data_IF_914198347394
#
_entry.id   IF_914198347394
#
_cell.length_a   1.000
_cell.length_b   1.000
_cell.length_c   1.000
_cell.angle_alpha   90.00
_cell.angle_beta   90.00
_cell.angle_gamma   90.00
#
_symmetry.space_group_name_H-M   'P 1'
#
loop_
_entity.id
_entity.type
_entity.pdbx_description
1 polymer ?
#
# COMPACT_ATOMS: atom_id res chain seq x y z
N UNK A 1 11.84 -35.60 3.86
CA UNK A 1 12.04 -33.69 3.64
C UNK A 1 10.74 -33.10 3.45
N UNK A 2 10.16 -32.57 4.62
CA UNK A 2 9.13 -31.43 4.24
C UNK A 2 9.11 -30.02 3.33
N UNK A 3 8.27 -30.24 2.40
CA UNK A 3 8.42 -28.81 1.36
C UNK A 3 7.99 -27.95 2.04
N UNK A 4 8.65 -26.83 2.62
CA UNK A 4 8.36 -25.92 3.08
C UNK A 4 7.55 -25.05 2.20
N UNK A 5 6.22 -25.19 1.93
CA UNK A 5 5.54 -24.07 0.95
C UNK A 5 5.97 -23.13 1.07
N UNK A 6 6.55 -21.85 0.71
CA UNK A 6 7.01 -20.25 0.57
C UNK A 6 5.20 -20.05 -0.17
N UNK A 7 4.34 -19.91 0.72
CA UNK A 7 3.53 -19.01 -0.30
C UNK A 7 4.07 -17.38 -0.73
N UNK A 8 3.58 -16.75 -1.81
CA UNK A 8 4.35 -15.80 -2.50
C UNK A 8 3.15 -14.61 -2.42
N UNK A 9 3.90 -13.71 -1.98
CA UNK A 9 3.69 -12.43 -1.27
C UNK A 9 2.16 -12.27 -1.60
N UNK A 10 1.50 -11.99 -2.69
CA UNK A 10 0.30 -11.93 -3.57
C UNK A 10 -0.73 -12.82 -2.66
N UNK A 11 -0.53 -14.43 -2.28
CA UNK A 11 -1.31 -15.07 -1.58
C UNK A 11 -1.55 -14.35 -0.33
N UNK A 12 -0.32 -14.55 0.24
CA UNK A 12 -0.07 -13.33 2.06
C UNK A 12 -0.89 -12.02 2.20
N UNK A 13 -1.25 -11.48 0.95
CA UNK A 13 -1.86 -10.34 1.12
C UNK A 13 -3.38 -10.54 0.94
N UNK A 14 -3.86 -11.66 -0.30
CA UNK A 14 -4.98 -11.98 -0.68
C UNK A 14 -5.46 -12.60 0.93
N UNK A 15 -5.18 -13.37 1.45
CA UNK A 15 -5.57 -14.37 2.71
C UNK A 15 -5.92 -13.54 3.74
N UNK A 16 -5.79 -12.19 4.06
CA UNK A 16 -5.19 -11.12 5.24
C UNK A 16 -6.31 -9.84 4.77
N UNK A 17 -7.73 -10.14 4.68
CA UNK A 17 -8.36 -8.79 4.77
C UNK A 17 -7.47 -7.38 5.22
N UNK A 18 -7.02 -7.44 6.23
CA UNK A 18 -6.57 -6.42 6.37
C UNK A 18 -5.06 -5.91 5.57
N UNK A 19 -4.58 -7.00 5.26
CA UNK A 19 -3.27 -6.64 4.45
C UNK A 19 -3.94 -5.95 2.99
N UNK A 20 -4.76 -7.11 2.63
CA UNK A 20 -5.47 -6.45 1.80
C UNK A 20 -5.95 -4.80 1.31
N UNK A 21 -6.57 -4.30 2.50
CA UNK A 21 -6.77 -3.29 2.29
C UNK A 21 -6.03 -2.32 2.47
N UNK A 22 -4.40 -2.37 3.44
CA UNK A 22 -3.52 -1.59 3.14
C UNK A 22 -3.13 -1.82 2.14
N UNK A 23 -3.06 -2.72 1.55
CA UNK A 23 -1.83 -2.80 -0.04
C UNK A 23 -2.83 -2.31 -1.24
N UNK A 24 -4.27 -2.28 -0.96
CA UNK A 24 -5.70 -1.43 -1.53
C UNK A 24 -5.03 0.11 -1.67
N UNK A 25 -4.70 0.92 -0.22
CA UNK A 25 -4.32 2.21 -0.04
C UNK A 25 -3.29 3.30 -0.66
N UNK A 26 -2.27 1.65 -0.58
CA UNK A 26 -0.71 2.23 -0.83
C UNK A 26 -0.62 2.44 -1.89
N UNK A 27 -1.70 1.64 -3.02
CA UNK A 27 -2.12 0.98 -4.34
C UNK A 27 -2.72 2.39 -4.81
N UNK A 28 -4.06 3.15 -4.41
CA UNK A 28 -4.39 4.15 -4.49
C UNK A 28 -3.40 5.56 -4.27
N UNK A 29 -2.70 5.42 -3.09
CA UNK A 29 -1.88 6.51 -3.43
C UNK A 29 -0.93 6.46 -4.38
N UNK A 30 -0.31 5.46 -4.74
CA UNK A 30 0.63 5.34 -5.86
C UNK A 30 0.16 5.35 -7.59
N UNK A 31 -1.27 5.18 -7.45
CA UNK A 31 -1.84 5.61 -8.91
C UNK A 31 -1.95 7.59 -8.85
N UNK A 32 -2.35 8.02 -7.33
CA UNK A 32 -3.18 9.23 -7.13
C UNK A 32 -1.11 10.12 -7.62
N UNK A 33 -0.12 9.39 -7.19
CA UNK A 33 1.35 9.72 -7.19
C UNK A 33 1.27 9.93 -9.00
N UNK A 34 0.78 9.09 -9.85
CA UNK A 34 1.48 8.93 -10.96
C UNK A 34 0.37 10.01 -11.69
N UNK A 35 -0.81 10.35 -11.27
CA UNK A 35 -1.98 10.73 -12.36
C UNK A 35 -1.83 12.41 -12.04
N UNK A 36 -1.04 12.88 -10.96
CA UNK A 36 -1.11 14.15 -10.43
C UNK A 36 0.64 14.67 -9.75
N UNK A 37 1.18 14.30 -9.76
CA UNK A 37 2.74 14.83 -8.99
C UNK A 37 3.60 14.52 -10.37
N UNK A 38 3.28 13.67 -11.19
CA UNK A 38 4.72 13.15 -12.30
C UNK A 38 3.67 13.92 -13.94
N UNK A 39 2.74 14.26 -13.10
CA UNK A 39 2.15 15.58 -14.70
C UNK A 39 2.09 16.70 -14.72
N UNK A 40 2.82 17.37 -13.02
CA UNK A 40 2.66 18.74 -12.18
C UNK A 40 3.28 19.52 -13.96
N UNK A 41 2.57 20.04 -14.29
CA UNK A 41 2.76 21.68 -15.32
C UNK A 41 3.09 21.20 -16.81
N UNK A 42 2.80 20.13 -17.36
CA UNK A 42 3.35 20.04 -18.40
C UNK A 42 2.18 20.57 -19.39
N UNK A 43 1.12 21.55 -19.06
CA UNK A 43 -0.18 21.86 -20.03
C UNK A 43 0.90 22.93 -21.40
N UNK A 44 -0.07 22.58 -22.39
CA UNK A 44 0.12 23.05 -23.56
C UNK A 44 0.13 24.72 -23.53
N UNK A 45 1.16 25.55 -24.00
CA UNK A 45 1.05 26.91 -23.77
C UNK A 45 0.69 27.86 -24.76
N UNK A 46 0.29 28.70 -25.46
CA UNK A 46 0.08 29.64 -26.95
C UNK A 46 1.68 30.02 -27.16
N UNK A 47 2.51 30.18 -28.55
CA UNK A 47 2.73 30.65 -28.67
C UNK A 47 3.41 32.48 -28.24
N UNK A 48 2.76 33.09 -27.71
CA UNK A 48 2.73 34.81 -27.21
C UNK A 48 3.01 34.44 -25.51
N UNK A 49 2.75 33.10 -25.34
CA UNK A 49 3.20 32.67 -23.77
C UNK A 49 4.39 32.34 -23.28
N UNK A 50 5.58 31.77 -24.36
CA UNK A 50 6.26 30.67 -24.83
C UNK A 50 7.46 32.11 -25.11
N UNK A 51 8.62 31.47 -24.04
CA UNK A 51 9.88 32.28 -23.46
C UNK A 51 10.81 32.07 -25.27
N UNK A 52 10.91 33.27 -25.76
CA UNK A 52 11.85 33.51 -26.56
C UNK A 52 13.17 33.73 -26.75
N UNK A 53 13.97 32.66 -27.10
CA UNK A 53 15.76 32.90 -26.93
C UNK A 53 15.98 33.02 -28.42
N UNK A 54 17.17 33.42 -28.36
CA UNK A 54 18.33 33.10 -29.36
C UNK A 54 19.77 33.04 -29.01
N UNK A 55 20.92 32.25 -30.27
CA UNK A 55 21.72 32.25 -29.64
C UNK A 55 22.51 31.29 -30.79
N UNK A 56 24.03 31.34 -30.68
CA UNK A 56 24.78 30.20 -31.62
C UNK A 56 24.92 29.18 -30.84
N UNK A 57 24.67 27.77 -31.67
CA UNK A 57 24.52 26.25 -31.23
C UNK A 57 26.40 26.32 -31.16
N UNK A 58 26.71 25.54 -30.44
CA UNK A 58 27.80 24.77 -29.73
C UNK A 58 27.85 23.52 -30.39
N UNK A 59 26.82 22.34 -29.56
CA UNK A 59 26.91 21.02 -29.60
C UNK A 59 24.60 20.51 -29.27
N UNK A 60 24.88 19.44 -29.35
CA UNK A 60 23.61 19.07 -28.83
C UNK A 60 24.30 17.60 -28.65
N UNK A 61 23.22 17.55 -27.07
CA UNK A 61 23.89 15.84 -26.40
C UNK A 61 22.80 15.18 -25.43
N UNK A 62 22.62 14.01 -25.96
CA UNK A 62 21.41 13.10 -25.74
C UNK A 62 22.10 11.60 -24.80
N UNK A 63 21.29 10.93 -23.77
CA UNK A 63 21.24 10.35 -23.22
C UNK A 63 19.79 9.31 -22.94
N UNK A 64 19.68 8.12 -22.25
CA UNK A 64 18.57 7.55 -22.19
C UNK A 64 17.46 8.45 -21.37
N UNK A 65 17.57 9.24 -20.67
CA UNK A 65 16.71 9.99 -20.04
C UNK A 65 16.73 12.01 -19.98
N UNK A 66 17.57 11.90 -20.73
CA UNK A 66 18.12 13.32 -20.77
C UNK A 66 18.58 13.96 -22.18
N UNK A 67 18.50 15.04 -22.92
CA UNK A 67 18.68 15.79 -24.11
C UNK A 67 18.63 17.02 -24.02
N UNK A 68 19.82 17.90 -24.53
CA UNK A 68 20.54 19.56 -23.92
C UNK A 68 20.77 19.99 -25.91
N UNK A 69 20.81 21.05 -25.87
CA UNK A 69 21.33 22.19 -26.76
C UNK A 69 21.98 23.19 -25.71
N UNK A 70 23.32 23.37 -26.60
CA UNK A 70 24.28 23.69 -25.83
C UNK A 70 24.80 25.05 -26.63
N UNK A 71 25.08 26.42 -26.46
CA UNK A 71 25.21 27.53 -27.30
C UNK A 71 26.62 27.61 -26.52
N UNK A 72 27.16 28.46 -27.52
CA UNK A 72 28.52 29.62 -27.29
C UNK A 72 28.41 30.22 -26.29
N UNK A 73 27.53 30.66 -25.77
CA UNK A 73 27.41 31.56 -24.31
C UNK A 73 27.69 30.92 -23.42
N UNK A 74 27.41 29.55 -23.48
CA UNK A 74 27.25 28.84 -22.03
C UNK A 74 26.09 28.62 -21.81
N UNK A 75 25.25 28.87 -22.48
CA UNK A 75 23.88 28.53 -21.86
C UNK A 75 23.21 26.83 -22.60
N UNK A 76 22.20 26.74 -21.25
CA UNK A 76 22.00 25.01 -22.30
C UNK A 76 20.26 25.23 -21.64
N UNK A 77 19.70 24.69 -22.54
CA UNK A 77 18.10 24.58 -22.99
C UNK A 77 17.70 23.02 -23.61
N UNK A 78 17.01 22.41 -22.59
CA UNK A 78 16.31 20.81 -22.14
C UNK A 78 15.49 20.81 -23.49
N UNK A 79 15.48 19.84 -24.02
CA UNK A 79 14.53 18.66 -25.01
C UNK A 79 14.02 17.52 -24.30
N UNK A 80 12.45 17.30 -24.43
CA UNK A 80 12.13 16.30 -23.95
C UNK A 80 12.23 15.00 -24.13
N UNK A 81 13.03 13.92 -24.01
CA UNK A 81 13.97 13.02 -24.31
C UNK A 81 13.07 12.13 -25.59
N UNK A 82 11.78 11.78 -24.94
CA UNK A 82 10.53 11.03 -24.84
C UNK A 82 9.79 11.48 -26.43
N UNK A 83 9.70 12.54 -26.92
CA UNK A 83 8.92 12.83 -28.11
C UNK A 83 9.95 13.30 -28.69
N UNK A 84 11.50 12.95 -28.90
CA UNK A 84 11.90 13.50 -30.17
C UNK A 84 12.34 12.28 -30.84
N UNK A 85 11.64 13.05 -32.22
CA UNK A 85 11.71 12.02 -33.34
C UNK A 85 13.28 11.86 -33.89
N UNK A 86 13.89 10.79 -34.45
CA UNK A 86 15.17 10.42 -35.12
C UNK A 86 15.62 11.20 -36.06
N UNK A 87 14.73 12.31 -36.97
CA UNK A 87 15.06 12.99 -38.13
C UNK A 87 15.22 14.39 -37.28
N UNK A 88 15.21 14.84 -35.94
CA UNK A 88 15.39 15.86 -35.51
C UNK A 88 16.49 16.07 -34.81
N UNK A 89 16.94 14.61 -33.99
CA UNK A 89 18.05 14.23 -33.81
C UNK A 89 19.57 14.37 -34.40
N UNK A 90 19.26 13.35 -35.60
CA UNK A 90 19.59 13.44 -36.39
C UNK A 90 20.51 15.16 -37.51
N UNK A 91 19.40 15.88 -37.55
CA UNK A 91 19.28 17.21 -37.53
C UNK A 91 20.04 18.04 -36.53
N UNK A 92 19.64 17.64 -35.26
CA UNK A 92 20.56 18.66 -34.45
C UNK A 92 22.20 18.05 -34.15
N UNK A 93 21.73 16.33 -34.58
CA UNK A 93 23.25 15.85 -34.67
C UNK A 93 24.04 16.90 -35.84
N UNK A 94 24.13 16.81 -36.89
CA UNK A 94 24.43 17.72 -37.99
C UNK A 94 24.42 19.03 -38.17
N UNK A 95 23.87 19.70 -37.05
CA UNK A 95 24.20 21.07 -37.57
C UNK A 95 25.51 21.42 -37.01
N UNK A 96 26.12 22.41 -37.73
CA UNK A 96 27.39 22.88 -37.72
C UNK A 96 27.63 24.13 -36.26
N UNK A 97 28.32 24.10 -35.83
CA UNK A 97 28.85 25.15 -34.64
C UNK A 97 29.15 26.44 -35.20
N UNK A 98 27.85 27.65 -34.02
CA UNK A 98 27.99 28.71 -34.48
C UNK A 98 27.05 28.93 -35.22
N UNK A 99 25.93 27.86 -35.66
CA UNK A 99 24.63 27.90 -36.72
C UNK A 99 23.65 28.86 -35.52
N UNK A 100 23.16 29.57 -36.02
CA UNK A 100 22.20 30.53 -35.11
C UNK A 100 20.81 30.54 -34.85
N UNK A 101 20.17 29.80 -33.65
CA UNK A 101 19.22 29.08 -33.83
C UNK A 101 18.32 30.04 -32.82
N UNK A 102 16.79 30.08 -33.07
CA UNK A 102 16.05 30.32 -32.43
C UNK A 102 14.76 29.55 -31.88
N UNK A 103 15.14 29.80 -30.88
CA UNK A 103 13.50 28.58 -30.03
C UNK A 103 12.42 29.75 -29.14
N UNK A 104 11.55 28.43 -28.97
CA UNK A 104 10.10 28.85 -28.04
C UNK A 104 10.28 27.59 -27.13
N UNK A 105 10.62 28.28 -25.89
CA UNK A 105 10.54 27.30 -24.81
C UNK A 105 9.10 27.44 -23.53
N UNK A 106 9.11 26.48 -23.15
CA UNK A 106 7.46 26.53 -22.18
C UNK A 106 7.73 26.85 -21.03
N UNK A 107 7.14 28.36 -20.37
CA UNK A 107 7.99 28.19 -19.22
C UNK A 107 7.69 27.45 -17.91
N UNK A 108 6.72 27.03 -17.90
CA UNK A 108 6.27 25.75 -17.18
C UNK A 108 6.91 24.26 -16.80
N UNK A 109 7.64 24.04 -18.29
CA UNK A 109 8.23 23.09 -17.95
C UNK A 109 9.66 23.38 -18.40
N UNK A 110 10.27 24.39 -18.89
CA UNK A 110 11.95 24.47 -19.56
C UNK A 110 12.02 23.93 -20.57
N UNK A 111 11.00 23.39 -21.11
CA UNK A 111 11.13 22.24 -22.08
C UNK A 111 11.20 23.07 -23.59
N UNK A 112 12.18 22.83 -24.32
CA UNK A 112 12.10 23.84 -25.80
C UNK A 112 11.04 23.21 -26.84
N UNK A 113 10.16 23.56 -27.15
CA UNK A 113 9.16 23.64 -27.89
C UNK A 113 8.87 23.98 -29.09
N UNK A 114 9.81 24.49 -30.04
CA UNK A 114 10.33 24.63 -31.18
C UNK A 114 11.56 25.28 -31.26
N UNK A 115 12.13 24.73 -32.20
CA UNK A 115 14.17 25.01 -32.80
C UNK A 115 14.01 25.33 -34.02
N UNK A 116 14.49 26.12 -35.08
CA UNK A 116 14.11 27.03 -36.19
C UNK A 116 15.50 28.00 -35.59
N UNK A 117 16.44 27.84 -37.57
CA UNK A 117 17.66 28.12 -38.23
C UNK A 117 16.57 29.50 -38.73
N UNK A 118 17.49 30.49 -39.37
CA UNK A 118 17.02 30.99 -40.44
C UNK A 118 16.39 30.49 -42.00
N UNK A 119 17.03 29.05 -41.77
CA UNK A 119 16.18 28.70 -43.19
C UNK A 119 14.87 27.38 -42.98
N UNK A 120 15.34 26.88 -41.71
CA UNK A 120 14.34 26.15 -41.61
C UNK A 120 14.52 25.45 -40.09
N UNK A 121 12.86 25.25 -40.04
CA UNK A 121 12.42 25.01 -38.97
C UNK A 121 12.42 23.21 -38.70
N UNK A 122 13.84 23.03 -37.25
CA UNK A 122 13.89 21.69 -37.15
C UNK A 122 12.87 21.21 -36.17
N UNK A 123 11.89 21.69 -35.17
CA UNK A 123 11.33 20.74 -34.71
C UNK A 123 10.23 22.05 -34.45
N UNK A 124 8.80 21.58 -34.32
CA UNK A 124 7.57 22.46 -34.77
C UNK A 124 7.19 22.67 -33.61
N UNK A 125 6.72 23.76 -32.73
CA UNK A 125 6.28 24.12 -31.68
C UNK A 125 4.73 23.44 -31.60
N UNK A 126 3.54 23.36 -32.57
CA UNK A 126 2.30 22.94 -31.96
C UNK A 126 2.62 21.46 -32.12
N UNK A 127 3.40 20.86 -32.87
CA UNK A 127 3.67 19.26 -32.50
C UNK A 127 4.14 18.72 -31.37
N UNK A 128 5.48 19.63 -31.08
CA UNK A 128 6.43 19.17 -29.80
C UNK A 128 5.26 19.18 -28.05
N UNK A 129 4.64 20.19 -28.36
CA UNK A 129 3.65 20.59 -26.78
C UNK A 129 2.72 19.53 -27.05
N UNK A 130 2.03 19.00 -28.06
CA UNK A 130 1.24 18.22 -28.24
C UNK A 130 1.38 16.47 -27.67
N UNK A 131 2.64 16.12 -27.98
CA UNK A 131 3.35 14.83 -28.09
C UNK A 131 3.58 14.99 -26.45
N UNK A 132 4.47 15.84 -25.90
CA UNK A 132 4.33 16.17 -24.52
C UNK A 132 3.05 16.09 -24.06
N UNK A 133 2.08 16.66 -23.96
CA UNK A 133 0.68 16.33 -23.40
C UNK A 133 0.23 14.73 -23.84
N UNK A 134 0.12 14.52 -24.82
CA UNK A 134 -0.08 12.99 -25.11
C UNK A 134 0.31 12.19 -24.37
N UNK A 135 1.79 12.13 -24.41
CA UNK A 135 2.68 11.95 -23.53
C UNK A 135 2.13 11.49 -22.13
N UNK A 136 1.97 12.64 -21.51
CA UNK A 136 1.81 12.93 -20.20
C UNK A 136 0.33 12.40 -19.24
N UNK A 137 -1.25 12.65 -20.48
CA UNK A 137 -2.01 11.69 -20.48
C UNK A 137 -1.87 10.74 -20.46
N UNK A 138 -1.30 9.89 -21.16
CA UNK A 138 -0.76 8.52 -20.75
C UNK A 138 -0.57 8.31 -19.50
N UNK A 139 0.51 8.70 -18.81
CA UNK A 139 0.81 8.65 -17.48
C UNK A 139 -0.63 9.02 -16.44
N UNK A 140 -1.28 9.56 -16.90
CA UNK A 140 -2.57 9.97 -16.17
C UNK A 140 -3.28 8.96 -16.37
N UNK A 141 -3.74 8.18 -17.47
CA UNK A 141 -4.66 7.29 -17.68
C UNK A 141 -3.34 6.00 -16.78
N UNK A 142 -2.53 6.00 -16.99
CA UNK A 142 -2.19 4.33 -15.96
C UNK A 142 -2.48 4.92 -14.39
N UNK A 143 -2.13 6.12 -14.29
CA UNK A 143 -2.33 6.10 -12.64
C UNK A 143 -3.85 6.25 -12.17
N UNK A 144 -4.83 6.58 -12.98
CA UNK A 144 -6.11 6.72 -12.66
C UNK A 144 -6.81 4.76 -12.69
N UNK A 145 -6.27 4.14 -13.68
CA UNK A 145 -6.33 2.27 -13.57
C UNK A 145 -5.59 2.17 -12.58
N UNK A 146 -4.44 2.28 -12.04
CA UNK A 146 -4.05 1.54 -10.99
C UNK A 146 -4.95 2.41 -9.74
N UNK A 147 -5.16 3.63 -9.70
CA UNK A 147 -6.36 4.03 -8.10
C UNK A 147 -7.15 3.47 -8.26
N UNK A 148 -7.78 3.34 -9.47
CA UNK A 148 -9.13 2.11 -9.27
C UNK A 148 -9.20 0.90 -8.83
N UNK A 149 -8.16 0.33 -9.25
CA UNK A 149 -7.69 -1.02 -8.92
C UNK A 149 -7.07 -1.03 -7.23
N UNK A 150 -6.63 -0.02 -6.81
CA UNK A 150 -6.62 -0.21 -5.26
C UNK A 150 -8.21 -0.25 -4.44
N UNK A 151 -8.79 0.54 -5.08
CA UNK A 151 -10.22 1.05 -4.40
C UNK A 151 -10.97 -0.20 -4.33
N UNK A 152 -10.80 -1.23 -5.71
CA UNK A 152 -11.31 -1.85 -5.78
C UNK A 152 -10.95 -3.16 -4.79
N UNK A 153 -9.72 -3.30 -4.53
CA UNK A 153 -9.18 -4.03 -3.27
C UNK A 153 -9.76 -3.80 -2.10
N UNK A 154 -9.70 -2.81 -1.76
CA UNK A 154 -10.17 -1.68 -0.12
C UNK A 154 -11.89 -2.50 -0.54
N UNK A 155 -12.45 -2.52 -1.24
CA UNK A 155 -14.00 -2.77 -1.46
C UNK A 155 -13.93 -4.40 -0.68
N UNK A 156 -13.15 -5.08 -1.74
CA UNK A 156 -13.23 -6.55 -1.65
C UNK A 156 -12.41 -6.86 -0.36
N UNK A 157 -11.45 -6.12 0.13
CA UNK A 157 -11.21 -6.43 2.07
C UNK A 157 -11.90 -6.12 2.93
N UNK A 158 -12.87 -5.12 2.72
CA UNK A 158 -14.17 -4.80 3.91
C UNK A 158 -14.67 -5.75 3.28
N UNK A 159 -15.19 -6.25 2.39
CA UNK A 159 -16.17 -7.03 2.29
C UNK A 159 -15.94 -8.98 2.88
N UNK A 160 -14.68 -8.92 2.34
CA UNK A 160 -13.75 -10.17 2.82
C UNK A 160 -14.42 -10.17 4.79
N UNK A 161 -13.57 -9.27 5.37
CA UNK A 161 -13.78 -9.01 6.82
C UNK A 161 -14.93 -8.76 7.46
N UNK A 162 -16.13 -8.39 6.86
CA UNK A 162 -17.45 -8.97 7.01
C UNK A 162 -18.13 -10.14 6.55
N UNK A 163 -17.04 -11.13 6.23
CA UNK A 163 -17.55 -12.58 5.85
C UNK A 163 -17.13 -13.44 6.63
N UNK A 164 -16.06 -12.45 6.98
CA UNK A 164 -14.90 -13.63 8.45
C UNK A 164 -15.59 -13.25 9.18
N UNK A 165 -16.05 -12.10 9.86
CA UNK A 165 -16.78 -11.69 11.38
C UNK A 165 -18.25 -12.27 11.00
N UNK A 166 -19.06 -12.60 10.23
CA UNK A 166 -20.36 -13.68 10.03
C UNK A 166 -19.62 -14.76 10.42
N UNK A 167 -18.90 -15.55 10.06
CA UNK A 167 -17.87 -16.79 9.92
C UNK A 167 -17.65 -17.22 11.47
N UNK A 168 -17.12 -16.30 11.77
CA UNK A 168 -16.65 -16.07 13.25
C UNK A 168 -17.83 -15.98 14.10
N UNK A 169 -18.44 -14.94 14.47
CA UNK A 169 -20.33 -15.03 15.13
C UNK A 169 -20.46 -16.21 14.68
N UNK A 170 -20.90 -16.99 13.76
CA UNK A 170 -21.70 -18.63 13.60
C UNK A 170 -20.93 -19.45 13.93
N UNK A 171 -19.18 -19.79 14.34
CA UNK A 171 -18.90 -20.51 14.97
C UNK A 171 -18.98 -20.48 16.41
N UNK A 172 -18.74 -19.24 16.70
CA UNK A 172 -19.04 -18.56 18.37
C UNK A 172 -20.22 -18.66 18.78
N UNK A 173 -21.15 -18.89 17.62
CA UNK A 173 -22.43 -19.02 18.26
C UNK A 173 -22.78 -20.44 18.37
N UNK A 174 -21.45 -21.76 18.08
CA UNK A 174 -21.64 -23.22 17.86
C UNK A 174 -20.70 -23.54 18.91
N UNK A 175 -19.44 -22.76 19.33
CA UNK A 175 -18.79 -23.13 20.57
C UNK A 175 -19.90 -23.85 21.48
N UNK A 176 -20.15 -24.93 21.51
CA UNK A 176 -20.56 -26.11 22.38
C UNK A 176 -19.78 -25.90 23.72
N UNK A 177 -20.37 -25.13 24.32
CA UNK A 177 -18.74 -24.92 25.64
C UNK A 177 -18.77 -26.61 26.40
N UNK A 178 -17.62 -26.74 26.31
CA UNK A 178 -16.98 -28.13 26.94
C UNK A 178 -17.36 -28.11 28.19
N UNK A 179 -18.04 -29.84 28.29
CA UNK A 179 -18.25 -30.36 29.81
C UNK A 179 -17.79 -31.11 30.61
N UNK A 180 -15.97 -31.33 30.07
CA UNK A 180 -15.29 -32.24 30.62
C UNK A 180 -13.87 -31.40 30.53
N UNK A 181 -13.27 -31.30 31.45
CA UNK A 181 -11.37 -30.86 31.44
C UNK A 181 -10.85 -31.98 30.07
N UNK A 182 -9.90 -30.96 29.20
CA UNK A 182 -8.80 -31.45 28.60
C UNK A 182 -7.92 -32.43 29.18
N UNK A 183 -7.48 -31.83 30.47
CA UNK A 183 -6.08 -32.35 31.06
C UNK A 183 -5.96 -31.33 32.58
N UNK A 184 -5.43 -31.77 33.36
CA UNK A 184 -4.36 -31.10 34.23
C UNK A 184 -3.81 -30.06 34.37
N UNK A 185 -3.63 -29.14 34.61
CA UNK A 185 -2.42 -27.84 34.26
C UNK A 185 -1.45 -28.16 34.78
N UNK A 186 0.08 -28.05 33.38
CA UNK A 186 0.89 -28.53 34.01
C UNK A 186 1.65 -27.18 34.41
N UNK A 187 2.33 -27.61 35.37
CA UNK A 187 3.59 -26.23 36.45
C UNK A 187 4.35 -25.97 34.82
N UNK A 188 4.63 -24.93 34.20
CA UNK A 188 5.13 -24.40 33.49
C UNK A 188 5.73 -23.00 33.62
N UNK A 189 6.46 -22.61 32.65
CA UNK A 189 6.40 -20.91 32.91
C UNK A 189 5.67 -20.39 31.76
N UNK A 190 4.47 -19.86 32.11
CA UNK A 190 3.19 -19.47 31.28
C UNK A 190 2.97 -17.82 31.55
N UNK A 191 2.25 -17.07 31.06
CA UNK A 191 2.22 -15.57 31.09
C UNK A 191 0.69 -15.99 31.67
N UNK A 192 0.39 -15.77 33.09
CA UNK A 192 -0.43 -15.05 32.98
C UNK A 192 -1.37 -14.03 32.99
N UNK A 193 -2.50 -14.10 32.07
CA UNK A 193 -3.07 -12.99 31.38
C UNK A 193 -3.77 -12.52 32.09
N UNK A 194 -5.13 -13.39 32.97
CA UNK A 194 -5.98 -12.53 34.01
C UNK A 194 -6.20 -14.22 34.69
N UNK A 195 -6.84 -14.03 36.41
CA UNK A 195 -7.17 -14.71 37.06
C UNK A 195 -8.40 -14.19 37.90
N UNK A 196 -9.02 -15.08 38.10
CA UNK A 196 -10.16 -14.87 38.92
C UNK A 196 -11.01 -15.88 39.73
N UNK A 197 -10.99 -14.91 41.48
CA UNK A 197 -12.04 -16.67 42.12
C UNK A 197 -13.42 -16.06 41.86
N UNK A 198 -14.08 -17.08 41.92
CA UNK A 198 -15.63 -17.05 41.83
C UNK A 198 -16.52 -18.20 42.72
N UNK A 199 -16.47 -17.67 43.97
CA UNK A 199 -16.84 -19.27 44.57
C UNK A 199 -16.29 -19.92 44.74
N UNK A 200 -16.38 -21.29 44.53
CA UNK A 200 -15.15 -22.21 44.53
C UNK A 200 -14.41 -22.39 42.98
N UNK A 201 -14.51 -21.82 42.25
CA UNK A 201 -13.86 -21.90 40.99
C UNK A 201 -12.90 -20.56 41.46
N UNK A 202 -11.79 -21.18 41.10
CA UNK A 202 -10.62 -20.19 40.81
C UNK A 202 -10.34 -20.52 39.09
N UNK A 203 -10.61 -19.63 38.38
CA UNK A 203 -10.46 -19.35 36.87
C UNK A 203 -9.29 -18.66 36.79
N UNK A 204 -8.73 -19.19 35.68
CA UNK A 204 -7.24 -18.85 35.61
C UNK A 204 -6.89 -18.64 33.50
N UNK A 205 -6.89 -17.44 32.96
CA UNK A 205 -6.97 -17.22 31.64
C UNK A 205 -5.33 -17.02 31.51
N UNK A 206 -4.08 -18.20 31.05
CA UNK A 206 -2.91 -17.62 31.15
C UNK A 206 -2.49 -17.99 29.69
N UNK A 207 -0.99 -17.68 29.00
CA UNK A 207 -0.87 -18.35 27.53
C UNK A 207 1.05 -18.88 28.12
N UNK A 208 0.07 -20.18 27.52
CA UNK A 208 2.08 -21.09 27.38
C UNK A 208 2.06 -21.24 25.96
N UNK A 209 3.55 -20.58 26.00
CA UNK A 209 4.33 -20.42 24.44
C UNK A 209 3.42 -19.91 23.28
N UNK A 210 2.37 -20.64 22.76
CA UNK A 210 1.75 -20.01 21.75
C UNK A 210 0.29 -20.56 21.85
N UNK A 211 -0.07 -21.37 22.79
CA UNK A 211 -1.39 -22.16 23.49
C UNK A 211 -1.49 -20.58 24.24
N UNK A 212 -3.05 -20.32 24.26
CA UNK A 212 -4.42 -19.67 25.59
C UNK A 212 -4.91 -20.49 26.34
N UNK A 213 -4.66 -20.55 27.39
CA UNK A 213 -5.42 -21.93 28.06
C UNK A 213 -6.54 -21.35 28.71
N UNK A 214 -8.58 -22.10 29.13
CA UNK A 214 -8.56 -21.58 30.04
C UNK A 214 -8.68 -22.58 30.92
N UNK A 215 -8.64 -22.18 32.59
CA UNK A 215 -7.69 -23.22 33.48
C UNK A 215 -8.89 -23.05 34.62
N UNK A 216 -9.73 -24.27 35.14
CA UNK A 216 -10.63 -23.77 36.04
C UNK A 216 -10.32 -25.05 36.95
N UNK A 217 -10.11 -24.69 38.59
CA UNK A 217 -9.61 -25.72 39.49
C UNK A 217 -8.24 -26.78 38.98
N UNK A 218 -7.55 -26.03 38.40
CA UNK A 218 -6.59 -26.73 38.17
C UNK A 218 -6.37 -27.51 37.24
N UNK A 219 -7.57 -27.50 36.45
CA UNK A 219 -7.86 -28.03 34.94
C UNK A 219 -7.62 -27.61 34.04
N UNK A 220 -7.41 -27.95 32.15
CA UNK A 220 -7.37 -26.99 31.18
C UNK A 220 -8.68 -27.91 30.86
N UNK A 221 -9.85 -26.69 30.50
CA UNK A 221 -11.13 -26.98 30.09
C UNK A 221 -11.07 -26.55 28.38
N UNK A 222 -10.33 -25.68 28.13
CA UNK A 222 -10.61 -25.26 26.28
C UNK A 222 -9.06 -24.37 26.57
N UNK A 223 -8.90 -24.91 25.06
CA UNK A 223 -7.21 -24.25 24.69
C UNK A 223 -7.16 -23.40 23.18
N UNK A 224 -6.74 -22.79 22.99
CA UNK A 224 -6.74 -21.68 21.40
C UNK A 224 -5.24 -21.68 21.21
N UNK A 225 -4.72 -22.47 20.30
CA UNK A 225 -3.26 -22.27 19.22
C UNK A 225 -3.31 -21.00 18.49
N UNK A 226 -2.23 -20.50 18.36
CA UNK A 226 -2.13 -18.97 17.31
C UNK A 226 -0.62 -18.11 18.11
N UNK A 227 -0.26 -18.10 16.59
CA UNK A 227 1.02 -17.51 16.77
C UNK A 227 1.12 -16.18 17.25
N UNK A 228 0.39 -15.23 16.63
CA UNK A 228 -0.21 -14.11 16.62
C UNK A 228 -1.09 -14.07 17.71
N UNK A 229 -1.67 -12.84 18.93
CA UNK A 229 -3.24 -13.33 19.69
C UNK A 229 -4.19 -12.34 18.48
N UNK A 230 -5.63 -13.03 18.47
CA UNK A 230 -6.32 -12.64 17.75
C UNK A 230 -7.34 -12.14 18.85
N UNK A 231 -8.40 -12.03 18.48
CA UNK A 231 -9.83 -11.69 19.55
C UNK A 231 -9.93 -13.36 19.15
N UNK A 232 -10.35 -14.06 20.75
CA UNK A 232 -11.30 -15.60 20.77
C UNK A 232 -11.58 -15.69 22.36
N UNK A 233 -12.48 -16.68 22.25
CA UNK A 233 -13.07 -17.09 23.47
C UNK A 233 -13.12 -18.61 24.03
N UNK A 234 -12.48 -19.06 25.04
CA UNK A 234 -12.15 -19.73 25.37
C UNK A 234 -13.43 -20.02 26.40
N UNK A 235 -14.09 -21.49 26.37
CA UNK A 235 -15.29 -21.65 26.83
C UNK A 235 -15.96 -22.95 27.62
N UNK A 236 -16.03 -23.27 29.26
CA UNK A 236 -16.07 -24.01 29.32
C UNK A 236 -17.69 -23.80 30.33
N UNK A 237 -18.29 -25.60 30.73
CA UNK A 237 -19.64 -25.59 31.71
C UNK A 237 -18.88 -26.51 32.71
N UNK A 238 -19.24 -26.06 34.04
CA UNK A 238 -18.95 -26.54 34.94
C UNK A 238 -20.25 -26.33 36.29
N UNK A 239 -20.45 -27.51 36.67
CA UNK A 239 -21.45 -27.73 37.25
C UNK A 239 -22.92 -26.90 36.78
N UNK A 240 -22.68 -27.04 35.33
CA UNK A 240 -24.15 -25.85 35.19
C UNK A 240 -24.09 -24.41 34.92
N UNK A 241 -22.98 -23.30 34.98
CA UNK A 241 -22.13 -22.81 34.80
C UNK A 241 -21.55 -22.57 33.39
N UNK A 242 -21.44 -21.36 32.83
CA UNK A 242 -20.87 -21.27 31.95
C UNK A 242 -19.84 -20.36 32.34
N UNK A 243 -18.50 -20.64 32.02
CA UNK A 243 -17.60 -19.90 31.95
C UNK A 243 -16.25 -19.58 30.99
N UNK A 244 -16.34 -18.45 30.69
CA UNK A 244 -15.45 -18.03 29.92
C UNK A 244 -14.41 -17.10 29.99
N UNK A 245 -13.21 -17.27 28.93
CA UNK A 245 -12.10 -16.48 29.24
C UNK A 245 -11.80 -16.19 27.90
N UNK A 246 -11.08 -14.98 27.54
CA UNK A 246 -10.55 -14.79 26.00
C UNK A 246 -10.02 -13.22 25.63
N UNK A 247 -9.85 -12.98 24.60
CA UNK A 247 -9.48 -11.12 24.17
C UNK A 247 -10.40 -10.87 23.36
N UNK A 248 -11.05 -9.46 23.39
CA UNK A 248 -12.04 -8.62 23.16
C UNK A 248 -11.42 -7.60 22.34
N UNK A 249 -12.45 -7.27 21.18
CA UNK A 249 -11.87 -6.31 19.89
C UNK A 249 -11.54 -5.17 20.66
N UNK A 250 -11.86 -4.99 21.63
CA UNK A 250 -11.31 -3.77 22.61
C UNK A 250 -10.40 -3.35 23.29
N UNK A 251 -9.30 -4.54 22.93
CA UNK A 251 -7.51 -5.17 23.66
C UNK A 251 -7.97 -5.12 24.61
N UNK A 252 -9.11 -6.03 25.32
CA UNK A 252 -9.60 -6.11 26.51
C UNK A 252 -8.63 -7.89 26.76
N UNK A 253 -8.83 -8.44 27.81
CA UNK A 253 -8.31 -9.08 28.15
C UNK A 253 -9.69 -9.62 29.21
N UNK A 254 -10.97 -10.69 28.91
CA UNK A 254 -11.78 -10.69 30.21
C UNK A 254 -11.96 -12.27 30.52
N UNK A 255 -12.47 -12.07 31.66
CA UNK A 255 -13.25 -13.09 32.45
C UNK A 255 -14.68 -13.47 32.64
N UNK A 256 -15.68 -13.84 31.90
CA UNK A 256 -17.15 -14.26 32.19
C UNK A 256 -17.40 -15.23 33.18
N UNK A 257 -18.53 -14.73 33.47
CA UNK A 257 -18.96 -16.17 34.39
C UNK A 257 -21.01 -15.63 34.15
N UNK A 258 -21.32 -16.87 33.49
CA UNK A 258 -22.78 -17.24 33.16
C UNK A 258 -23.13 -15.70 32.12
N UNK A 259 -22.32 -15.03 31.37
CA UNK A 259 -22.48 -14.06 30.51
C UNK A 259 -21.85 -12.86 31.32
N UNK A 260 -21.84 -12.66 32.62
CA UNK A 260 -21.42 -11.11 32.76
C UNK A 260 -19.65 -11.52 33.15
N UNK A 261 -19.03 -10.40 33.03
CA UNK A 261 -17.75 -10.04 33.05
C UNK A 261 -17.19 -10.22 34.42
N UNK A 262 -16.78 -10.42 35.24
CA UNK A 262 -16.35 -10.64 36.28
C UNK A 262 -14.78 -10.35 36.74
N UNK A 263 -14.18 -10.12 35.28
CA UNK A 263 -13.40 -9.64 35.42
C UNK A 263 -12.46 -9.18 33.97
N UNK A 264 -11.72 -8.14 33.91
CA UNK A 264 -11.75 -7.42 32.76
C UNK A 264 -9.70 -7.05 32.99
N UNK A 265 -9.28 -6.66 31.76
CA UNK A 265 -7.79 -6.02 31.66
C UNK A 265 -7.52 -5.77 30.56
N UNK A 266 -7.51 -4.00 30.23
CA UNK A 266 -6.58 -3.70 29.24
C UNK A 266 -5.70 -4.07 28.68
N UNK A 267 -4.98 -4.06 27.76
CA UNK A 267 -4.26 -5.22 26.90
C UNK A 267 -3.47 -3.64 25.99
N UNK A 268 -2.08 -3.05 26.12
CA UNK A 268 -1.40 -2.93 25.67
C UNK A 268 -0.29 -4.13 24.44
N UNK A 269 -1.07 -3.94 23.52
CA UNK A 269 -0.09 -5.17 22.12
C UNK A 269 0.44 -4.11 21.19
#
# INVERSE_FOLDING_TARGET
MARVNRKNLGDTILESPKATIIFGVVTVLFGLLFAFVLTGNTAPVSRNEALAYEGEFEKYRDGRNWSTIYFTDGTEHALYPHTLGQNVIDRLKALPRGTKLYLLVNPNTEYVAEIRTDQTEILNFEATQKEIDDYQIGYTIIGVVVALGGVFLIVYGCVSRKHEKKKIEKKSKKNIARKTPLRPAKECRARILLEAPKGEYNICYRRVGRVNELIINGEVWDEYVAAIEFEHCLSAVVDGNKIEAGHSEDNYSYISFNGHWIKEKKRWI
#
